data_IF_399233767920
#
_entry.id   IF_399233767920
#
_cell.length_a   1.000
_cell.length_b   1.000
_cell.length_c   1.000
_cell.angle_alpha   90.00
_cell.angle_beta   90.00
_cell.angle_gamma   90.00
#
_symmetry.space_group_name_H-M   'P 1'
#
loop_
_entity.id
_entity.type
_entity.pdbx_description
1 polymer ?
#
# COMPACT_ATOMS: atom_id res chain seq x y z
N UNK A 1 -5.37 -0.48 -24.24
CA UNK A 1 -4.08 -0.17 -24.28
C UNK A 1 -3.64 1.13 -23.71
N UNK A 2 -2.87 0.69 -22.44
CA UNK A 2 -2.20 2.81 -22.05
C UNK A 2 -0.44 2.54 -22.32
N UNK A 3 -0.38 3.60 -23.16
CA UNK A 3 1.31 3.42 -23.71
C UNK A 3 1.58 5.30 -23.03
N UNK A 4 2.92 4.91 -22.20
CA UNK A 4 3.36 6.09 -21.43
C UNK A 4 3.87 6.54 -22.72
N UNK A 5 3.57 8.27 -22.46
CA UNK A 5 4.34 9.20 -23.07
C UNK A 5 5.55 9.49 -22.43
N UNK A 6 6.56 9.31 -23.49
CA UNK A 6 8.09 10.28 -23.34
C UNK A 6 8.01 11.61 -22.33
N UNK A 7 8.64 11.35 -21.36
CA UNK A 7 8.79 12.84 -20.62
C UNK A 7 10.54 13.05 -20.47
N UNK A 8 10.49 14.53 -21.32
CA UNK A 8 11.53 15.54 -20.72
C UNK A 8 11.34 15.82 -19.23
N UNK A 9 12.90 15.18 -18.42
CA UNK A 9 12.42 16.03 -16.85
C UNK A 9 11.04 15.53 -16.42
N UNK A 10 11.13 13.90 -15.73
CA UNK A 10 10.90 13.50 -14.73
C UNK A 10 9.75 13.20 -14.26
N UNK A 11 8.31 13.89 -15.00
CA UNK A 11 7.08 14.07 -14.93
C UNK A 11 6.48 12.99 -16.48
N UNK A 12 5.39 12.29 -16.17
CA UNK A 12 4.88 11.01 -17.19
C UNK A 12 3.47 11.61 -17.48
N UNK A 13 3.42 11.57 -18.45
CA UNK A 13 1.80 11.05 -18.72
C UNK A 13 1.55 9.66 -19.40
N UNK A 14 0.27 9.94 -19.27
CA UNK A 14 -0.43 8.56 -20.09
C UNK A 14 -1.34 9.44 -21.50
N UNK A 15 -1.11 8.04 -22.44
CA UNK A 15 -1.79 8.41 -24.21
C UNK A 15 -2.62 7.45 -23.89
N UNK A 16 -3.93 7.60 -24.05
CA UNK A 16 -4.79 6.60 -24.08
C UNK A 16 -4.98 6.02 -25.88
N UNK A 17 -4.82 4.58 -25.89
CA UNK A 17 -4.85 4.81 -27.20
C UNK A 17 -6.63 3.97 -27.35
N UNK A 18 -7.03 3.69 -26.77
CA UNK A 18 -8.76 3.29 -25.99
C UNK A 18 -9.08 3.47 -25.35
N UNK A 19 -10.63 4.06 -25.39
CA UNK A 19 -11.41 4.37 -24.09
C UNK A 19 -11.22 3.25 -23.22
N UNK A 20 -10.55 3.42 -22.41
CA UNK A 20 -10.94 2.53 -20.96
C UNK A 20 -11.64 3.34 -19.56
N UNK A 21 -12.05 2.36 -18.76
CA UNK A 21 -12.18 2.62 -17.70
C UNK A 21 -12.23 3.59 -16.51
N UNK A 22 -12.33 4.04 -16.04
CA UNK A 22 -12.11 4.90 -14.64
C UNK A 22 -11.22 4.29 -13.82
N UNK A 23 -11.03 3.17 -13.34
CA UNK A 23 -10.72 2.04 -12.77
C UNK A 23 -11.03 0.39 -12.98
N UNK A 24 -10.01 -0.43 -12.56
CA UNK A 24 -10.30 -1.60 -12.83
C UNK A 24 -9.69 -2.27 -11.86
N UNK A 25 -10.00 -4.18 -11.53
CA UNK A 25 -9.17 -4.81 -10.22
C UNK A 25 -8.39 -5.88 -11.23
N UNK A 26 -7.31 -6.06 -10.45
CA UNK A 26 -6.25 -6.97 -10.94
C UNK A 26 -6.05 -7.59 -9.48
N UNK A 27 -6.15 -9.11 -10.21
CA UNK A 27 -5.60 -10.09 -8.62
C UNK A 27 -4.41 -10.65 -9.21
N UNK A 28 -4.32 -11.30 -7.83
CA UNK A 28 -3.02 -12.05 -7.50
C UNK A 28 -3.45 -12.78 -6.41
N UNK A 29 -3.33 -14.46 -6.58
CA UNK A 29 -3.62 -15.31 -5.98
C UNK A 29 -5.17 -14.94 -5.43
N UNK A 30 -5.29 -14.79 -3.92
CA UNK A 30 -6.51 -14.45 -3.37
C UNK A 30 -6.59 -12.86 -3.20
N UNK A 31 -5.36 -12.54 -3.55
CA UNK A 31 -5.75 -10.77 -3.15
C UNK A 31 -6.08 -9.96 -4.33
N UNK A 32 -7.20 -8.91 -4.20
CA UNK A 32 -7.45 -8.23 -5.12
C UNK A 32 -7.55 -6.69 -4.99
N UNK A 33 -7.21 -5.99 -6.25
CA UNK A 33 -6.52 -4.67 -5.96
C UNK A 33 -6.77 -3.35 -7.11
N UNK A 34 -7.70 -2.93 -6.87
CA UNK A 34 -8.13 -1.64 -7.80
C UNK A 34 -7.18 -0.62 -8.19
N UNK A 35 -7.22 -0.98 -9.37
CA UNK A 35 -6.03 0.32 -10.17
C UNK A 35 -6.73 1.21 -11.11
N UNK A 36 -6.24 2.46 -11.48
CA UNK A 36 -6.34 3.34 -12.26
C UNK A 36 -4.87 3.85 -12.52
N UNK A 37 -4.99 4.67 -13.69
CA UNK A 37 -4.21 5.50 -14.42
C UNK A 37 -4.21 6.86 -13.54
N UNK A 38 -2.84 7.12 -12.70
CA UNK A 38 -2.14 7.86 -12.53
C UNK A 38 -1.28 9.08 -12.75
N UNK A 39 -1.14 10.28 -12.20
CA UNK A 39 0.22 11.18 -13.08
C UNK A 39 1.32 10.10 -11.99
N UNK A 40 2.31 10.74 -12.97
CA UNK A 40 3.74 9.88 -12.59
C UNK A 40 4.13 8.49 -12.63
N UNK A 41 3.26 8.08 -13.97
CA UNK A 41 3.17 6.36 -14.42
C UNK A 41 2.45 5.30 -13.55
N UNK A 42 1.82 6.33 -12.32
CA UNK A 42 1.09 4.98 -11.52
C UNK A 42 -0.02 4.44 -11.57
N UNK A 43 -0.57 3.22 -11.26
CA UNK A 43 -1.69 2.72 -12.03
C UNK A 43 -1.93 2.36 -10.57
N UNK A 44 -1.35 2.76 -9.22
CA UNK A 44 -1.84 1.97 -7.97
C UNK A 44 -1.47 1.38 -7.15
N UNK A 45 -0.30 0.31 -8.26
CA UNK A 45 -0.02 -1.13 -7.61
C UNK A 45 1.42 -1.10 -8.18
N UNK A 46 2.16 -1.93 -7.34
CA UNK A 46 3.79 -2.27 -7.87
C UNK A 46 3.73 -3.32 -8.14
N UNK A 47 3.35 -4.18 -8.88
CA UNK A 47 3.76 -5.68 -9.14
C UNK A 47 4.63 -6.59 -9.00
N UNK A 48 6.17 -5.74 -8.74
CA UNK A 48 6.77 -6.42 -8.73
C UNK A 48 7.07 -6.42 -6.83
N UNK A 49 6.48 -5.91 -6.11
CA UNK A 49 5.97 -6.50 -4.69
C UNK A 49 5.46 -7.95 -4.37
N UNK A 50 4.93 -8.23 -5.14
CA UNK A 50 4.60 -10.27 -5.17
C UNK A 50 5.21 -10.74 -4.21
N UNK A 51 6.39 -10.62 -4.47
CA UNK A 51 7.57 -11.40 -3.68
C UNK A 51 7.86 -11.28 -2.20
N UNK A 52 7.01 -10.05 -2.11
CA UNK A 52 7.40 -9.32 -0.37
C UNK A 52 5.95 -9.87 0.11
N UNK A 53 4.83 -9.68 -0.61
CA UNK A 53 3.19 -10.07 0.02
C UNK A 53 3.61 -12.28 0.08
N UNK A 54 4.01 -12.66 -0.66
CA UNK A 54 4.02 -13.98 -0.54
C UNK A 54 5.01 -14.17 0.34
N UNK A 55 6.08 -13.72 1.05
CA UNK A 55 7.04 -13.72 1.97
C UNK A 55 6.22 -13.47 3.31
N UNK A 56 5.43 -12.40 3.21
CA UNK A 56 5.05 -11.94 4.41
C UNK A 56 3.71 -12.92 4.57
N UNK A 57 2.69 -13.33 3.67
CA UNK A 57 2.31 -14.20 3.77
C UNK A 57 2.74 -16.00 4.63
N UNK A 58 3.79 -16.11 4.03
CA UNK A 58 4.31 -17.36 4.86
C UNK A 58 4.69 -17.53 6.25
N UNK A 59 5.31 -16.38 6.47
CA UNK A 59 5.82 -15.05 7.57
C UNK A 59 5.14 -15.96 8.86
N UNK A 60 3.66 -14.77 8.51
CA UNK A 60 2.51 -15.02 9.43
C UNK A 60 1.77 -16.07 9.25
N UNK A 61 1.40 -16.69 8.57
CA UNK A 61 0.61 -18.19 8.36
C UNK A 61 1.54 -19.18 9.19
N UNK A 62 3.22 -19.06 9.29
CA UNK A 62 3.69 -19.84 9.90
C UNK A 62 3.89 -19.70 11.17
N UNK A 63 3.45 -18.52 11.77
CA UNK A 63 4.31 -17.97 13.01
C UNK A 63 3.25 -19.00 14.25
N UNK A 64 2.50 -19.30 14.16
CA UNK A 64 1.91 -20.45 14.68
C UNK A 64 1.19 -19.33 16.17
N UNK A 65 0.79 -18.02 15.73
CA UNK A 65 0.34 -16.93 16.92
C UNK A 65 -0.41 -15.64 16.16
N UNK A 66 -0.75 -14.87 16.97
CA UNK A 66 -1.14 -13.83 15.82
C UNK A 66 -0.33 -12.40 16.43
N UNK A 67 -0.15 -12.16 15.02
CA UNK A 67 0.59 -11.40 14.70
C UNK A 67 -0.19 -9.81 14.10
N UNK A 68 1.17 -8.67 14.74
CA UNK A 68 0.47 -7.48 14.68
C UNK A 68 2.06 -6.49 13.86
N UNK A 69 1.13 -6.12 12.98
CA UNK A 69 1.88 -5.51 11.97
C UNK A 69 1.59 -4.16 12.07
N UNK A 70 2.53 -3.35 11.76
CA UNK A 70 2.78 -1.70 11.87
C UNK A 70 2.88 -1.46 10.28
N UNK A 71 2.01 -0.83 9.02
CA UNK A 71 2.93 -0.43 8.28
C UNK A 71 2.74 0.68 7.65
N UNK A 72 4.12 1.23 7.25
CA UNK A 72 4.47 2.65 7.53
C UNK A 72 4.42 3.01 5.96
N UNK A 73 4.16 4.06 5.33
CA UNK A 73 4.37 4.60 4.24
C UNK A 73 3.01 3.76 3.62
N UNK A 74 2.49 3.38 3.37
CA UNK A 74 1.58 2.29 3.33
C UNK A 74 0.65 1.75 1.89
N UNK A 75 0.86 3.32 1.50
CA UNK A 75 0.22 3.56 -0.18
C UNK A 75 -1.20 2.84 0.00
N UNK A 76 -1.31 2.45 -0.91
CA UNK A 76 -2.52 1.65 -1.49
C UNK A 76 -2.89 -0.02 -0.71
N UNK A 77 -1.52 -0.04 0.00
CA UNK A 77 -2.08 -1.26 1.11
C UNK A 77 -2.22 -2.18 0.32
N UNK A 78 -1.30 -2.16 -1.00
CA UNK A 78 -0.52 -3.94 -1.13
C UNK A 78 -0.01 -5.13 0.24
N UNK A 79 1.07 -4.61 1.16
CA UNK A 79 1.20 -5.41 2.11
C UNK A 79 0.21 -5.51 3.07
N UNK A 80 -0.52 -4.20 3.20
CA UNK A 80 -1.42 -4.67 4.14
C UNK A 80 -2.82 -5.41 3.95
N UNK A 81 -3.12 -5.65 2.86
CA UNK A 81 -3.79 -6.90 1.95
C UNK A 81 -3.37 -7.95 2.55
N UNK A 82 -2.07 -8.83 1.93
CA UNK A 82 -1.39 -9.65 2.17
C UNK A 82 -1.33 -10.30 3.65
N UNK A 83 -0.87 -9.10 4.76
CA UNK A 83 -0.73 -9.55 6.00
C UNK A 83 -2.06 -9.64 6.65
N UNK A 84 -3.19 -9.01 5.81
CA UNK A 84 -4.61 -9.39 6.85
C UNK A 84 -5.10 -10.94 5.92
N UNK A 85 -4.82 -11.26 4.52
CA UNK A 85 -5.26 -12.55 4.12
C UNK A 85 -4.53 -13.50 5.08
N UNK A 86 -3.80 -13.23 5.08
CA UNK A 86 -2.39 -14.23 6.31
C UNK A 86 -3.34 -14.11 7.69
N UNK A 87 -3.71 -13.40 7.97
CA UNK A 87 -4.64 -13.78 9.41
C UNK A 87 -3.78 -12.37 10.29
N UNK A 88 -3.04 -11.42 9.99
CA UNK A 88 -2.43 -10.78 11.15
C UNK A 88 -3.54 -8.82 11.29
N UNK A 89 -3.17 -8.42 11.79
CA UNK A 89 -3.69 -7.29 12.40
C UNK A 89 -3.06 -6.43 12.00
N UNK A 90 -3.27 -5.50 11.28
CA UNK A 90 -2.63 -4.48 10.61
C UNK A 90 -2.85 -2.74 10.85
N UNK A 91 -1.67 -1.84 11.53
CA UNK A 91 -2.00 -0.26 11.69
C UNK A 91 -1.36 -0.47 10.68
N UNK A 92 -2.69 0.45 9.34
CA UNK A 92 -1.47 1.07 8.27
C UNK A 92 -1.55 2.71 8.38
N UNK A 93 -0.65 2.91 8.15
CA UNK A 93 -0.38 4.62 8.36
C UNK A 93 0.31 4.84 7.09
N UNK A 94 -0.33 6.38 6.55
CA UNK A 94 -0.06 7.14 5.23
C UNK A 94 -0.39 8.36 5.36
N UNK A 95 0.16 9.41 5.31
CA UNK A 95 -0.08 10.96 5.06
C UNK A 95 -0.98 11.08 4.17
N UNK A 96 -1.22 10.71 3.05
CA UNK A 96 -2.10 10.72 2.03
C UNK A 96 -3.98 10.05 2.24
N UNK A 97 -4.55 10.60 2.71
CA UNK A 97 -6.11 10.67 2.57
C UNK A 97 -6.51 9.81 1.88
N UNK A 98 -6.03 10.08 0.02
CA UNK A 98 -6.41 9.55 -0.67
C UNK A 98 -6.22 8.25 -0.93
N UNK A 99 -5.00 7.99 -0.33
CA UNK A 99 -4.19 6.54 -0.64
C UNK A 99 -4.50 5.63 0.47
N UNK A 100 -5.01 6.22 1.60
CA UNK A 100 -5.77 5.75 2.43
C UNK A 100 -6.90 4.58 2.37
N UNK A 101 -7.79 5.76 1.65
CA UNK A 101 -9.25 5.73 0.97
C UNK A 101 -8.92 4.35 0.04
N UNK A 102 -7.90 4.38 -0.97
CA UNK A 102 -7.54 3.16 -2.08
C UNK A 102 -7.82 1.86 -1.11
N UNK A 103 -6.51 2.10 0.04
CA UNK A 103 -5.95 0.96 0.29
C UNK A 103 -7.57 0.32 1.22
N UNK A 104 -8.07 0.90 1.59
CA UNK A 104 -10.07 0.60 2.24
C UNK A 104 -10.58 -0.70 1.22
N UNK A 105 -10.25 0.53 -0.34
CA UNK A 105 -11.21 -0.24 -1.02
C UNK A 105 -10.71 -1.40 -1.84
N UNK A 106 -9.39 -1.88 -1.36
CA UNK A 106 -8.44 -3.00 -1.78
C UNK A 106 -9.02 -3.99 -0.73
N UNK A 107 -8.78 -3.43 0.35
CA UNK A 107 -9.30 -4.81 1.28
C UNK A 107 -10.26 -5.19 1.53
N UNK A 108 -11.96 -3.90 1.07
CA UNK A 108 -12.96 -4.24 0.76
C UNK A 108 -13.41 -5.54 -0.48
N UNK A 109 -12.35 -4.82 -1.36
CA UNK A 109 -12.26 -6.26 -2.72
C UNK A 109 -11.74 -7.44 -2.61
N UNK A 110 -11.22 -7.73 -1.56
CA UNK A 110 -10.13 -8.78 -1.54
C UNK A 110 -10.84 -9.43 -0.32
N UNK A 111 -12.54 -9.16 0.47
CA UNK A 111 -12.86 -9.44 1.33
C UNK A 111 -12.36 -10.07 2.73
N UNK A 112 -11.79 -8.55 2.78
CA UNK A 112 -10.89 -9.16 3.68
C UNK A 112 -11.62 -7.33 5.13
N UNK A 113 -12.92 -6.68 4.71
CA UNK A 113 -13.27 -5.78 5.60
C UNK A 113 -13.18 -6.35 7.00
N UNK A 114 -13.58 -7.75 6.94
CA UNK A 114 -14.20 -8.11 9.18
C UNK A 114 -12.55 -8.17 9.45
N UNK A 115 -11.29 -8.02 8.93
CA UNK A 115 -10.46 -8.61 9.58
C UNK A 115 -9.52 -7.28 10.31
N UNK A 116 -9.12 -7.03 11.69
CA UNK A 116 -8.60 -5.88 12.17
C UNK A 116 -7.46 -5.44 11.69
N UNK A 117 -8.18 -3.64 10.92
CA UNK A 117 -6.98 -2.74 10.62
C UNK A 117 -7.88 -1.56 11.30
N UNK A 118 -6.18 -0.97 11.46
CA UNK A 118 -6.84 0.35 11.85
C UNK A 118 -5.98 1.26 10.68
N UNK A 119 -6.90 2.17 10.29
CA UNK A 119 -6.42 3.61 9.02
C UNK A 119 -6.10 4.51 9.55
N UNK A 120 -4.73 5.16 9.30
CA UNK A 120 -4.17 6.36 9.85
C UNK A 120 -3.62 7.35 8.94
N UNK A 121 -4.55 8.44 8.78
CA UNK A 121 -3.86 9.34 7.93
C UNK A 121 -3.35 10.19 8.87
N UNK A 122 -1.57 10.31 8.77
CA UNK A 122 -0.82 11.31 9.86
C UNK A 122 -0.19 11.07 9.23
N UNK A 123 1.53 12.36 9.13
CA UNK A 123 2.66 12.15 8.90
C UNK A 123 3.33 10.79 9.71
N UNK A 124 4.13 9.64 9.21
CA UNK A 124 4.40 8.70 9.61
C UNK A 124 5.69 9.11 10.65
N UNK A 125 6.32 9.77 10.77
CA UNK A 125 7.53 10.13 12.24
C UNK A 125 6.50 10.63 13.32
N UNK A 126 5.27 11.22 12.85
CA UNK A 126 4.76 11.87 14.30
C UNK A 126 4.15 10.59 14.78
N UNK A 127 3.03 9.99 13.92
CA UNK A 127 2.52 8.49 14.56
C UNK A 127 3.33 7.71 15.32
N UNK A 128 4.74 7.33 14.39
CA UNK A 128 5.54 6.64 14.90
C UNK A 128 6.13 7.33 16.40
N UNK A 129 6.27 8.42 16.94
CA UNK A 129 6.40 8.94 18.05
C UNK A 129 5.80 8.86 18.75
N UNK A 130 4.08 8.90 18.92
CA UNK A 130 3.17 8.54 19.72
C UNK A 130 3.10 7.64 20.09
N UNK A 131 3.49 6.65 19.02
CA UNK A 131 3.09 4.86 19.57
C UNK A 131 4.23 4.73 20.33
N UNK A 132 5.57 5.40 20.08
CA UNK A 132 6.35 4.83 21.21
C UNK A 132 6.11 5.68 22.66
N UNK A 133 5.53 6.77 22.50
CA UNK A 133 4.73 7.50 24.18
C UNK A 133 4.19 6.04 24.55
N UNK A 134 2.72 6.03 23.46
CA UNK A 134 2.04 5.01 24.54
C UNK A 134 2.22 3.84 24.79
N UNK A 135 3.59 2.98 24.04
CA UNK A 135 4.43 1.93 24.70
C UNK A 135 3.79 0.83 24.00
N UNK A 136 3.57 1.49 22.53
CA UNK A 136 2.50 0.28 21.59
C UNK A 136 3.37 -0.48 21.22
N UNK A 137 3.38 -1.59 20.97
CA UNK A 137 4.58 -2.58 20.06
C UNK A 137 3.82 -3.26 19.08
N UNK A 138 4.68 -3.93 18.24
CA UNK A 138 3.96 -4.91 17.11
C UNK A 138 4.99 -5.58 16.80
N UNK A 139 4.76 -6.68 16.01
CA UNK A 139 5.39 -8.02 15.78
C UNK A 139 6.60 -7.96 15.05
N UNK A 140 6.03 -6.83 13.92
CA UNK A 140 6.45 -6.68 12.33
C UNK A 140 6.24 -5.60 11.83
N UNK A 141 7.44 -4.43 11.57
CA UNK A 141 7.31 -3.32 10.68
C UNK A 141 7.50 -3.48 9.19
N UNK A 142 6.93 -3.07 8.57
CA UNK A 142 6.77 -2.90 7.26
C UNK A 142 7.12 -1.30 6.22
N UNK A 143 8.13 -0.69 6.06
CA UNK A 143 8.76 0.31 5.45
C UNK A 143 9.30 0.72 4.47
N UNK A 144 8.60 1.36 3.38
CA UNK A 144 9.20 1.37 1.85
C UNK A 144 8.84 3.26 2.34
N UNK A 145 9.57 3.94 2.25
CA UNK A 145 9.60 5.32 3.10
C UNK A 145 9.99 5.63 1.51
N UNK A 146 9.38 6.89 0.44
CA UNK A 146 9.80 7.57 -0.53
C UNK A 146 10.78 8.06 -0.28
N UNK A 147 11.54 7.99 -1.38
CA UNK A 147 13.03 8.71 -1.86
C UNK A 147 12.60 10.35 -2.19
N UNK A 148 12.69 11.40 -1.18
CA UNK A 148 12.47 12.24 -0.62
C UNK A 148 13.81 12.88 -2.00
N UNK A 149 13.82 13.18 -3.20
CA UNK A 149 14.67 14.12 -3.65
C UNK A 149 14.84 15.05 -3.48
N UNK A 150 16.35 15.06 -3.50
CA UNK A 150 16.62 16.65 -2.70
C UNK A 150 16.05 17.86 -3.51
N UNK A 151 15.32 18.41 -2.61
CA UNK A 151 15.01 19.46 -2.60
C UNK A 151 15.86 20.41 -2.91
N UNK A 152 15.70 21.47 -4.06
CA UNK A 152 16.72 22.28 -4.21
C UNK A 152 17.22 22.98 -2.76
N UNK A 153 18.37 22.97 -2.43
CA UNK A 153 19.10 24.05 -1.12
C UNK A 153 18.60 24.82 -1.27
N UNK A 154 18.21 25.65 -0.56
CA UNK A 154 17.98 27.02 -0.07
C UNK A 154 18.94 27.39 0.23
#
# INVERSE_FOLDING_TARGET
MLHIKEVVNGGGGWTYKSKLPESWQVKYKELVFNIKPMGFKHTGLFPEQAVNWDYMIDKIKNSGREIKVLNLFAYTGGATVACLYAGASVCHVDSSKGMVSWAKENVISSNLQDRLVRYIVDDVVKFVNREIRRGNKYDAIIMDPPSYGRGASR
#
